data_IF_478678649660
#
_entry.id   IF_478678649660
#
_cell.length_a   1.000
_cell.length_b   1.000
_cell.length_c   1.000
_cell.angle_alpha   90.00
_cell.angle_beta   90.00
_cell.angle_gamma   90.00
#
_symmetry.space_group_name_H-M   'P 1'
#
loop_
_entity.id
_entity.type
_entity.pdbx_description
1 polymer ?
#
# COMPACT_ATOMS: atom_id res chain seq x y z
N UNK A 1 -5.48 -6.62 -56.99
CA UNK A 1 -6.40 -6.64 -55.84
C UNK A 1 -5.59 -8.05 -55.09
N UNK A 2 -5.22 -7.85 -53.60
CA UNK A 2 -4.51 -9.23 -53.38
C UNK A 2 -4.84 -9.00 -51.86
N UNK A 3 -6.22 -9.69 -51.08
CA UNK A 3 -6.31 -9.81 -50.03
C UNK A 3 -5.77 -10.59 -48.94
N UNK A 4 -4.93 -9.78 -48.34
CA UNK A 4 -4.17 -10.27 -47.39
C UNK A 4 -5.04 -10.74 -45.94
N UNK A 5 -5.50 -11.75 -45.73
CA UNK A 5 -6.14 -11.54 -44.56
C UNK A 5 -5.75 -12.14 -43.08
N UNK A 6 -5.49 -10.90 -42.48
CA UNK A 6 -4.26 -11.21 -41.15
C UNK A 6 -5.59 -12.20 -40.09
N UNK A 7 -5.55 -13.10 -40.27
CA UNK A 7 -6.74 -14.22 -38.97
C UNK A 7 -5.67 -13.98 -37.77
N UNK A 8 -6.20 -13.11 -37.02
CA UNK A 8 -6.03 -12.58 -36.11
C UNK A 8 -6.26 -13.43 -34.92
N UNK A 9 -4.92 -14.43 -34.15
CA UNK A 9 -5.03 -15.41 -33.46
C UNK A 9 -5.43 -14.88 -32.34
N UNK A 10 -6.22 -15.72 -31.31
CA UNK A 10 -6.93 -15.03 -30.19
C UNK A 10 -5.93 -16.07 -29.65
N UNK A 11 -4.49 -15.84 -28.90
CA UNK A 11 -4.17 -16.40 -28.06
C UNK A 11 -4.22 -15.37 -26.90
N UNK A 12 -5.73 -14.99 -26.03
CA UNK A 12 -5.58 -14.70 -24.97
C UNK A 12 -5.33 -16.37 -23.58
N UNK A 13 -4.04 -15.95 -23.76
CA UNK A 13 -3.48 -16.50 -22.10
C UNK A 13 -4.71 -16.18 -20.76
N UNK A 14 -5.35 -16.65 -20.61
CA UNK A 14 -6.41 -16.55 -19.78
C UNK A 14 -5.41 -16.43 -18.35
N UNK A 15 -4.54 -15.66 -17.90
CA UNK A 15 -3.82 -15.77 -16.79
C UNK A 15 -5.12 -15.65 -15.49
N UNK A 16 -4.77 -16.69 -14.77
CA UNK A 16 -5.23 -16.95 -13.62
C UNK A 16 -4.74 -16.17 -12.72
N UNK A 17 -5.85 -15.06 -11.75
CA UNK A 17 -5.08 -14.38 -11.00
C UNK A 17 -5.03 -15.27 -9.64
N UNK A 18 -3.97 -15.82 -9.29
CA UNK A 18 -3.67 -16.82 -7.77
C UNK A 18 -3.83 -15.19 -6.71
N UNK A 19 -4.05 -14.34 -6.97
CA UNK A 19 -3.70 -13.56 -5.49
C UNK A 19 -5.44 -12.98 -5.71
N UNK A 20 -6.18 -13.02 -5.85
CA UNK A 20 -7.60 -12.65 -5.79
C UNK A 20 -8.00 -13.61 -4.55
N UNK A 21 -7.83 -14.71 -4.24
CA UNK A 21 -7.92 -15.41 -2.79
C UNK A 21 -7.28 -14.55 -1.70
N UNK A 22 -6.51 -14.38 -1.12
CA UNK A 22 -5.18 -13.51 -0.86
C UNK A 22 -5.70 -12.42 -0.38
N UNK A 23 -6.04 -11.19 -1.17
CA UNK A 23 -7.09 -10.53 -1.66
C UNK A 23 -7.74 -10.08 -0.70
N UNK A 24 -8.66 -11.25 -1.11
CA UNK A 24 -10.26 -11.54 -0.13
C UNK A 24 -10.38 -11.61 1.48
N UNK A 25 -9.03 -12.70 1.59
CA UNK A 25 -8.75 -12.44 3.10
C UNK A 25 -8.25 -11.60 3.85
N UNK A 26 -7.21 -11.16 3.18
CA UNK A 26 -6.55 -9.94 3.80
C UNK A 26 -8.16 -8.09 4.11
N UNK A 27 -8.51 -7.90 2.48
CA UNK A 27 -9.84 -7.37 3.24
C UNK A 27 -10.54 -7.71 4.16
N UNK A 28 -11.21 -8.99 4.11
CA UNK A 28 -12.26 -9.68 5.30
C UNK A 28 -11.25 -8.75 6.52
N UNK A 29 -10.32 -9.11 6.70
CA UNK A 29 -9.50 -9.39 7.96
C UNK A 29 -9.46 -7.64 8.60
N UNK A 30 -9.11 -7.19 6.99
CA UNK A 30 -8.85 -5.26 7.30
C UNK A 30 -10.18 -5.11 8.56
N UNK A 31 -11.51 -5.59 7.44
CA UNK A 31 -12.68 -5.11 7.66
C UNK A 31 -13.25 -4.83 9.65
N UNK A 32 -12.48 -6.27 9.61
CA UNK A 32 -13.13 -6.96 11.38
C UNK A 32 -12.00 -6.19 11.97
N UNK A 33 -10.77 -5.86 11.74
CA UNK A 33 -9.96 -4.95 12.61
C UNK A 33 -10.56 -3.50 12.67
N UNK A 34 -10.76 -3.17 11.71
CA UNK A 34 -11.29 -1.65 11.79
C UNK A 34 -12.76 -1.54 12.32
N UNK A 35 -13.95 -2.53 12.47
CA UNK A 35 -14.77 -2.46 13.02
C UNK A 35 -14.47 -2.84 14.49
N UNK A 36 -13.57 -3.64 14.97
CA UNK A 36 -13.69 -4.27 16.60
C UNK A 36 -12.82 -2.56 17.02
N UNK A 37 -11.78 -2.40 16.14
CA UNK A 37 -11.19 -1.26 16.69
C UNK A 37 -11.82 0.33 17.09
N UNK A 38 -13.10 0.02 15.72
CA UNK A 38 -14.24 0.99 16.36
C UNK A 38 -14.90 1.38 17.54
N UNK A 39 -15.10 -0.06 17.71
CA UNK A 39 -15.87 -0.25 19.21
C UNK A 39 -15.17 -0.08 20.20
N UNK A 40 -13.85 -0.60 20.52
CA UNK A 40 -13.31 -0.66 21.33
C UNK A 40 -12.34 0.82 22.01
N UNK A 41 -11.87 1.06 20.71
CA UNK A 41 -11.22 2.56 20.64
C UNK A 41 -11.94 3.65 20.57
N UNK A 42 -12.86 3.50 20.27
CA UNK A 42 -13.75 4.93 19.70
C UNK A 42 -13.65 4.89 17.93
N UNK A 43 -14.40 5.58 17.09
CA UNK A 43 -14.10 5.92 15.83
C UNK A 43 -12.57 6.90 15.61
N UNK A 44 -12.65 7.89 16.69
CA UNK A 44 -11.63 9.04 16.48
C UNK A 44 -10.50 8.42 16.28
N UNK A 45 -9.77 7.02 17.00
CA UNK A 45 -8.70 6.40 17.69
C UNK A 45 -8.56 5.36 16.95
N UNK A 46 -9.50 4.74 15.45
CA UNK A 46 -8.82 3.91 14.65
C UNK A 46 -7.90 4.87 13.67
N UNK A 47 -6.51 3.86 13.59
CA UNK A 47 -5.22 4.65 12.68
C UNK A 47 -5.92 4.20 11.34
N UNK A 48 -5.54 5.51 10.52
CA UNK A 48 -6.38 5.16 8.99
C UNK A 48 -5.12 5.40 8.15
N UNK A 49 -5.06 4.78 7.00
CA UNK A 49 -3.94 4.62 5.66
C UNK A 49 -3.47 6.25 5.60
N UNK A 50 -4.59 7.32 5.54
CA UNK A 50 -3.67 8.43 5.92
C UNK A 50 -2.88 9.09 7.15
N UNK A 51 -3.65 8.25 8.64
CA UNK A 51 -2.79 9.18 9.72
C UNK A 51 -1.27 8.21 9.80
N UNK A 52 -1.22 7.48 9.04
CA UNK A 52 -0.21 6.48 9.14
C UNK A 52 0.97 6.79 8.19
N UNK A 53 0.94 7.42 6.97
CA UNK A 53 1.30 7.55 5.59
C UNK A 53 1.93 9.39 6.69
N UNK A 54 0.95 10.34 7.39
CA UNK A 54 1.76 11.32 7.88
C UNK A 54 2.58 11.21 8.89
N UNK A 55 2.18 10.05 9.69
CA UNK A 55 3.07 9.53 10.92
C UNK A 55 4.79 9.13 10.24
N UNK A 56 4.38 8.23 9.57
CA UNK A 56 5.70 8.46 8.90
C UNK A 56 6.58 9.39 7.77
N UNK A 57 6.02 10.32 7.53
CA UNK A 57 6.63 11.50 6.88
C UNK A 57 7.24 12.25 8.23
N UNK A 58 6.56 11.96 9.06
CA UNK A 58 7.07 12.67 10.41
C UNK A 58 7.83 12.12 10.86
N UNK A 59 8.06 10.83 10.77
CA UNK A 59 9.31 10.29 11.56
C UNK A 59 10.13 9.92 10.63
N UNK A 60 10.58 10.46 9.20
CA UNK A 60 11.61 10.40 7.96
C UNK A 60 12.26 11.90 8.28
N UNK A 61 11.39 12.90 8.27
CA UNK A 61 11.81 14.26 8.65
C UNK A 61 12.17 14.01 9.93
N UNK A 62 11.76 13.42 10.64
CA UNK A 62 13.24 13.98 12.25
C UNK A 62 14.42 12.94 12.22
N UNK A 63 14.59 11.73 11.20
CA UNK A 63 15.83 10.83 10.86
C UNK A 63 16.17 11.92 10.24
N UNK A 64 16.27 12.79 9.13
CA UNK A 64 16.62 13.72 8.49
C UNK A 64 17.22 14.48 9.60
N UNK A 65 16.72 15.47 10.24
CA UNK A 65 16.96 16.18 11.28
C UNK A 65 18.25 15.63 11.92
N UNK A 66 18.23 14.67 12.42
CA UNK A 66 18.91 13.43 13.32
C UNK A 66 20.21 13.67 12.32
N UNK A 67 20.06 13.13 11.44
CA UNK A 67 21.65 12.96 10.29
C UNK A 67 22.23 14.03 10.07
N UNK A 68 21.72 15.67 9.64
CA UNK A 68 22.01 16.62 9.65
C UNK A 68 22.76 17.51 10.90
N UNK A 69 22.19 16.99 11.91
CA UNK A 69 22.70 17.07 13.43
C UNK A 69 24.17 16.40 13.65
N UNK A 70 23.93 15.08 13.57
CA UNK A 70 25.17 14.21 13.50
C UNK A 70 26.29 14.43 12.30
N UNK A 71 26.08 15.00 11.26
CA UNK A 71 26.54 15.01 10.25
C UNK A 71 27.69 16.84 10.92
N UNK A 72 26.89 17.86 11.54
CA UNK A 72 27.65 18.88 11.75
C UNK A 72 28.44 18.99 13.21
N UNK A 73 28.60 17.70 14.10
CA UNK A 73 28.99 17.53 14.76
C UNK A 73 30.23 16.69 14.79
N UNK A 74 30.07 15.66 13.80
CA UNK A 74 31.20 15.07 13.13
C UNK A 74 31.64 15.54 11.87
N UNK A 75 31.75 16.75 11.90
CA UNK A 75 32.46 17.25 11.26
C UNK A 75 33.10 18.70 11.45
N UNK A 76 33.18 18.52 13.09
CA UNK A 76 33.61 19.54 13.97
C UNK A 76 34.96 19.15 14.68
#
# INVERSE_FOLDING_TARGET
MITTGREAMPSASSSVDLSAGPRAVVGTAAEIIFKVGRTVLGADRVPTAKSNAWAAVCADQERARIREENARISSR
#
